data_IF_962843504801
#
_entry.id   IF_962843504801
#
_cell.length_a   1.000
_cell.length_b   1.000
_cell.length_c   1.000
_cell.angle_alpha   90.00
_cell.angle_beta   90.00
_cell.angle_gamma   90.00
#
_symmetry.space_group_name_H-M   'P 1'
#
loop_
_entity.id
_entity.type
_entity.pdbx_description
1 polymer ?
#
# COMPACT_ATOMS: atom_id res chain seq x y z
N UNK A 1 -36.67 21.33 8.92
CA UNK A 1 -36.35 19.97 8.12
C UNK A 1 -35.86 20.28 6.64
N UNK A 2 -34.89 19.87 6.42
CA UNK A 2 -34.02 18.46 6.40
C UNK A 2 -32.38 18.39 6.19
N UNK A 3 -31.86 18.27 7.62
CA UNK A 3 -30.29 17.54 7.85
C UNK A 3 -29.95 16.35 6.99
N UNK A 4 -28.81 17.68 5.80
CA UNK A 4 -28.26 16.64 5.46
C UNK A 4 -26.95 17.85 4.97
N UNK A 5 -25.91 17.99 6.22
CA UNK A 5 -24.80 18.45 5.80
C UNK A 5 -24.60 18.54 7.65
N UNK A 6 -23.96 17.48 8.14
CA UNK A 6 -23.00 17.20 9.46
C UNK A 6 -22.41 15.81 9.45
N UNK A 7 -21.17 15.27 8.92
CA UNK A 7 -20.35 14.45 9.49
C UNK A 7 -19.00 14.61 8.67
N UNK A 8 -18.32 16.25 8.44
CA UNK A 8 -16.74 16.19 8.65
C UNK A 8 -16.48 17.41 9.42
N UNK A 9 -16.70 17.45 10.50
CA UNK A 9 -16.15 17.88 11.64
C UNK A 9 -15.20 17.56 12.66
N UNK A 10 -13.49 17.35 11.88
CA UNK A 10 -12.33 17.25 12.71
C UNK A 10 -12.44 17.25 14.82
N UNK A 11 -12.59 15.63 14.88
CA UNK A 11 -11.92 15.23 16.37
C UNK A 11 -11.04 14.38 16.06
N UNK A 12 -9.39 14.28 16.05
CA UNK A 12 -8.24 13.77 16.03
C UNK A 12 -8.43 12.62 17.19
N UNK A 13 -9.17 11.82 17.30
CA UNK A 13 -9.69 10.72 18.34
C UNK A 13 -8.32 9.45 17.24
N UNK A 14 -7.26 9.57 18.47
CA UNK A 14 -6.53 8.40 19.12
C UNK A 14 -7.43 7.01 18.47
N UNK A 15 -7.68 6.44 17.08
CA UNK A 15 -7.47 5.80 16.72
C UNK A 15 -6.44 5.13 15.75
N UNK A 16 -5.32 4.73 15.56
CA UNK A 16 -4.58 4.80 14.78
C UNK A 16 -2.88 4.46 15.32
N UNK A 17 -3.06 4.45 16.80
CA UNK A 17 -1.49 3.77 17.08
C UNK A 17 -1.58 2.36 17.61
N UNK A 18 -1.97 1.70 17.06
CA UNK A 18 -1.82 -0.01 17.20
C UNK A 18 -1.67 -0.74 15.44
N UNK A 19 -0.73 -0.52 14.85
CA UNK A 19 -0.23 -0.38 14.23
C UNK A 19 1.72 -0.43 14.38
N UNK A 20 2.17 -0.16 15.51
CA UNK A 20 3.88 -0.51 15.73
C UNK A 20 4.12 -1.64 15.46
N UNK A 21 4.77 -1.72 14.64
CA UNK A 21 5.85 -3.18 14.62
C UNK A 21 4.92 -4.19 14.94
N UNK A 22 5.50 -5.73 13.70
CA UNK A 22 6.68 -5.55 13.06
C UNK A 22 6.73 -4.89 11.52
N UNK A 23 7.08 -3.39 11.81
CA UNK A 23 7.46 -3.04 9.86
C UNK A 23 8.99 -3.01 9.83
N UNK A 24 9.80 -3.13 11.38
CA UNK A 24 11.05 -3.49 11.19
C UNK A 24 12.00 -4.68 11.06
N UNK A 25 10.79 -5.55 10.71
CA UNK A 25 12.09 -7.17 10.05
C UNK A 25 11.91 -7.10 9.16
N UNK A 26 11.28 -6.52 8.12
CA UNK A 26 11.47 -5.91 6.87
C UNK A 26 12.62 -5.28 6.19
N UNK A 27 13.66 -4.46 7.13
CA UNK A 27 14.22 -3.70 7.10
C UNK A 27 15.87 -4.28 7.10
N UNK A 28 15.96 -5.65 7.33
CA UNK A 28 17.08 -6.11 7.60
C UNK A 28 17.65 -7.62 6.46
N UNK A 29 16.75 -7.40 5.94
CA UNK A 29 17.08 -8.19 4.08
C UNK A 29 17.69 -7.36 3.05
N UNK A 30 18.75 -7.57 2.34
CA UNK A 30 18.86 -7.31 1.24
C UNK A 30 17.71 -7.10 0.11
N UNK A 31 17.63 -5.68 -0.33
CA UNK A 31 16.31 -5.26 -1.29
C UNK A 31 17.38 -5.64 -2.60
N UNK A 32 16.70 -6.76 -3.17
CA UNK A 32 17.89 -6.95 -4.51
C UNK A 32 17.50 -5.78 -5.40
N UNK A 33 18.65 -5.57 -6.04
CA UNK A 33 19.29 -4.21 -6.91
C UNK A 33 17.74 -4.01 -7.75
N UNK A 34 17.15 -4.99 -8.43
CA UNK A 34 16.26 -4.93 -9.92
C UNK A 34 14.97 -4.53 -8.82
N UNK A 35 14.71 -4.47 -7.24
CA UNK A 35 13.19 -3.99 -6.95
C UNK A 35 13.57 -2.19 -6.70
N UNK A 36 14.68 -1.93 -6.58
CA UNK A 36 14.80 -1.06 -5.60
C UNK A 36 14.15 0.01 -6.05
N UNK A 37 14.08 0.64 -7.09
CA UNK A 37 13.69 2.21 -7.60
C UNK A 37 12.00 1.47 -7.55
N UNK A 38 11.30 0.92 -8.12
CA UNK A 38 9.73 0.19 -7.49
C UNK A 38 9.05 0.24 -6.20
N UNK A 39 10.09 -0.22 -5.40
CA UNK A 39 9.98 -0.35 -3.83
C UNK A 39 9.97 1.14 -2.92
N UNK A 40 10.98 2.10 -3.69
CA UNK A 40 11.05 3.62 -3.08
C UNK A 40 9.57 4.55 -3.49
N UNK A 41 9.41 3.73 -5.14
CA UNK A 41 8.10 4.58 -5.22
C UNK A 41 7.04 4.07 -5.39
N UNK A 42 7.08 2.88 -4.70
CA UNK A 42 5.71 2.79 -3.97
C UNK A 42 5.54 3.13 -2.37
N UNK A 43 7.05 3.18 -2.06
CA UNK A 43 6.77 4.22 -0.09
C UNK A 43 6.67 5.38 -0.40
N UNK A 44 7.16 6.00 -1.39
CA UNK A 44 6.86 7.39 -1.65
C UNK A 44 5.92 7.97 -2.32
N UNK A 45 4.80 7.34 -2.77
CA UNK A 45 3.53 7.59 -3.41
C UNK A 45 2.43 7.03 -2.17
N UNK A 46 3.04 5.58 -1.55
CA UNK A 46 2.39 5.84 -0.27
C UNK A 46 2.14 6.97 0.70
N UNK A 47 3.38 7.65 1.15
CA UNK A 47 3.71 8.35 2.12
C UNK A 47 2.94 9.41 1.42
N UNK A 48 3.00 10.18 0.24
CA UNK A 48 1.89 11.09 -0.36
C UNK A 48 1.14 10.88 0.00
N UNK A 49 0.25 10.15 -0.38
CA UNK A 49 -1.30 9.40 -0.25
C UNK A 49 -1.53 9.73 1.59
N UNK A 50 -1.02 9.10 2.36
CA UNK A 50 -1.20 9.30 4.07
C UNK A 50 -0.94 10.62 4.51
N UNK A 51 0.10 11.53 3.07
CA UNK A 51 0.22 12.90 3.98
C UNK A 51 -0.88 13.76 3.46
N UNK A 52 -1.41 13.76 2.24
CA UNK A 52 -2.14 14.81 1.58
C UNK A 52 -3.49 14.56 0.87
N UNK A 53 -3.75 13.09 1.03
CA UNK A 53 -5.36 12.35 0.67
C UNK A 53 -5.11 12.34 -0.66
N UNK A 54 -3.73 12.03 -1.70
CA UNK A 54 -3.51 11.87 -2.91
C UNK A 54 -4.13 11.28 -3.35
N UNK A 55 -5.31 10.60 -3.56
CA UNK A 55 -5.66 9.72 -4.46
C UNK A 55 -4.97 8.82 -5.77
N UNK A 56 -4.61 9.46 -6.51
CA UNK A 56 -3.64 9.75 -7.41
C UNK A 56 -2.30 8.98 -7.27
N UNK A 57 -1.75 9.17 -6.25
CA UNK A 57 -0.43 8.42 -5.79
C UNK A 57 -0.67 6.94 -5.63
N UNK A 58 -1.92 6.89 -5.24
CA UNK A 58 -1.79 5.33 -4.86
C UNK A 58 -2.31 4.45 -6.53
N UNK A 59 -2.24 5.43 -7.33
CA UNK A 59 -2.44 4.42 -8.49
C UNK A 59 -0.60 3.99 -9.10
N UNK A 60 0.28 4.88 -8.87
CA UNK A 60 1.50 5.14 -8.96
C UNK A 60 2.16 3.79 -7.85
N UNK A 61 1.67 3.60 -7.20
CA UNK A 61 2.00 2.90 -5.44
C UNK A 61 1.58 1.27 -5.95
N UNK A 62 0.53 0.94 -6.82
CA UNK A 62 -0.17 -0.16 -7.56
C UNK A 62 0.91 -0.46 -8.62
N UNK A 63 0.90 0.34 -9.50
CA UNK A 63 1.75 0.51 -10.34
C UNK A 63 3.25 -0.46 -10.00
N UNK A 64 4.01 0.33 -9.42
CA UNK A 64 5.07 -0.42 -8.77
C UNK A 64 5.24 -1.05 -7.96
N UNK A 65 4.12 -2.25 -7.39
CA UNK A 65 3.81 -3.17 -6.87
C UNK A 65 3.29 -4.55 -7.70
N UNK A 66 2.85 -3.78 -8.76
CA UNK A 66 2.71 -5.11 -9.39
C UNK A 66 3.90 -5.07 -10.86
N UNK A 67 4.97 -4.30 -10.66
CA UNK A 67 5.94 -4.62 -11.74
C UNK A 67 6.83 -5.09 -10.55
N UNK A 68 6.58 -5.51 -9.59
CA UNK A 68 8.01 -6.15 -8.52
C UNK A 68 7.13 -7.42 -8.63
N UNK A 69 6.04 -7.56 -7.97
CA UNK A 69 5.39 -8.92 -8.48
C UNK A 69 5.34 -9.75 -9.75
N UNK A 70 5.18 -9.01 -10.74
CA UNK A 70 5.18 -9.29 -12.38
C UNK A 70 6.34 -9.51 -12.74
N UNK A 71 7.50 -9.30 -12.27
CA UNK A 71 8.78 -9.23 -12.39
C UNK A 71 9.61 -11.02 -12.44
N UNK A 72 10.36 -11.13 -13.66
CA UNK A 72 10.54 -12.76 -13.97
C UNK A 72 11.68 -13.16 -12.25
N UNK A 73 12.55 -12.44 -11.94
CA UNK A 73 12.99 -12.66 -10.79
C UNK A 73 12.55 -12.86 -9.26
N UNK A 74 11.52 -12.55 -9.78
CA UNK A 74 10.46 -12.43 -7.91
C UNK A 74 10.55 -13.57 -7.44
N UNK A 75 9.78 -14.72 -8.76
CA UNK A 75 9.78 -15.97 -7.74
C UNK A 75 11.39 -17.07 -7.00
N UNK A 76 12.76 -16.26 -7.35
CA UNK A 76 13.46 -16.98 -7.28
C UNK A 76 14.01 -16.08 -6.04
N UNK A 77 13.23 -14.63 -5.21
CA UNK A 77 13.41 -14.24 -4.19
C UNK A 77 13.22 -15.29 -2.93
N UNK A 78 13.99 -14.54 -1.99
CA UNK A 78 13.38 -15.36 -0.88
C UNK A 78 12.09 -15.29 -0.18
N UNK A 79 11.73 -16.49 0.36
CA UNK A 79 10.22 -16.22 0.70
C UNK A 79 9.38 -15.03 1.45
N UNK A 80 10.64 -14.31 2.61
CA UNK A 80 10.47 -13.25 2.94
C UNK A 80 10.16 -11.90 2.34
N UNK A 81 10.96 -11.80 1.47
CA UNK A 81 10.78 -10.78 0.33
C UNK A 81 9.44 -10.72 -0.60
N UNK A 82 9.59 -11.74 -0.72
CA UNK A 82 8.07 -12.22 -1.40
C UNK A 82 6.75 -12.02 -0.90
N UNK A 83 6.56 -12.77 0.87
CA UNK A 83 5.64 -11.87 1.40
C UNK A 83 5.19 -10.88 2.03
N UNK A 84 6.47 -10.00 1.75
CA UNK A 84 6.62 -8.80 2.50
C UNK A 84 6.11 -7.90 1.11
N UNK A 85 6.28 -8.28 -0.37
CA UNK A 85 6.17 -7.44 -1.11
C UNK A 85 4.43 -7.86 -1.37
N UNK A 86 3.79 -8.99 -1.50
CA UNK A 86 2.50 -9.26 -1.63
C UNK A 86 1.45 -8.45 -0.59
N UNK A 87 2.00 -8.42 0.80
CA UNK A 87 1.57 -7.72 1.74
C UNK A 87 0.79 -6.59 1.73
N UNK A 88 2.35 -5.63 1.34
CA UNK A 88 2.42 -4.18 0.55
C UNK A 88 1.78 -3.73 -0.38
N UNK A 89 1.59 -4.95 -1.49
CA UNK A 89 0.79 -4.65 -2.78
C UNK A 89 -0.97 -4.78 -2.10
N UNK A 90 -1.54 -5.70 -1.37
CA UNK A 90 -2.41 -6.31 -0.77
C UNK A 90 -3.25 -5.09 -0.30
N UNK A 91 -2.25 -4.31 0.84
CA UNK A 91 -2.22 -2.74 1.52
C UNK A 91 -2.44 -2.22 0.51
N UNK A 92 -1.93 -1.71 -0.37
CA UNK A 92 -2.24 -0.11 -1.28
C UNK A 92 -3.66 -0.61 -2.30
N UNK A 93 -3.74 -2.00 -2.95
CA UNK A 93 -5.48 -2.21 -3.04
C UNK A 93 -6.15 -2.21 -2.39
N UNK A 94 -6.16 -2.27 -0.92
CA UNK A 94 -7.04 -2.04 -0.12
C UNK A 94 -7.38 -0.40 0.26
N UNK A 95 -6.29 0.39 0.20
CA UNK A 95 -6.18 1.46 -0.06
C UNK A 95 -6.83 2.49 -0.78
N UNK A 96 -6.63 2.05 -2.40
CA UNK A 96 -7.47 2.33 -3.13
C UNK A 96 -8.53 1.63 -3.56
N UNK A 97 -9.14 0.70 -3.30
CA UNK A 97 -10.51 0.56 -3.02
C UNK A 97 -11.37 1.79 -1.69
N UNK A 98 -10.74 1.75 -0.72
CA UNK A 98 -11.37 2.44 0.54
C UNK A 98 -11.18 4.08 -0.22
N UNK A 99 -10.22 4.92 -1.01
CA UNK A 99 -10.19 5.92 -1.57
C UNK A 99 -11.14 6.43 -2.58
N UNK A 100 -11.56 5.28 -3.73
CA UNK A 100 -11.65 5.51 -4.74
C UNK A 100 -13.15 4.48 -5.22
N UNK A 101 -13.42 3.71 -4.55
CA UNK A 101 -14.33 2.37 -4.89
C UNK A 101 -14.33 1.49 -5.95
N UNK A 102 -12.82 1.28 -6.17
CA UNK A 102 -12.62 0.50 -7.22
C UNK A 102 -12.42 -1.05 -6.54
N UNK A 103 -13.70 -1.90 -7.01
CA UNK A 103 -13.56 -3.33 -6.45
C UNK A 103 -13.12 -3.93 -6.63
N UNK A 104 -12.48 -4.03 -8.09
CA UNK A 104 -11.63 -5.07 -8.49
C UNK A 104 -10.20 -5.46 -8.09
N UNK A 105 -9.99 -3.24 -7.19
CA UNK A 105 -8.33 -3.79 -6.06
C UNK A 105 -8.87 -4.67 -5.10
N UNK A 106 -9.85 -5.18 -4.67
CA UNK A 106 -10.14 -6.20 -4.04
C UNK A 106 -9.92 -7.40 -4.39
N UNK A 107 -11.20 -7.62 -5.39
CA UNK A 107 -10.99 -9.35 -5.90
C UNK A 107 -8.86 -9.51 -6.20
N UNK A 108 -8.16 -8.81 -6.53
CA UNK A 108 -6.85 -8.61 -6.87
C UNK A 108 -6.20 -8.79 -5.93
N UNK A 109 -6.72 -8.14 -4.87
CA UNK A 109 -5.65 -8.49 -3.16
C UNK A 109 -6.00 -9.51 -2.46
N UNK A 110 -7.09 -10.76 -2.75
CA UNK A 110 -7.17 -12.06 -2.23
C UNK A 110 -6.48 -12.98 -3.42
N UNK A 111 -5.86 -12.27 -4.36
CA UNK A 111 -4.90 -13.19 -5.33
C UNK A 111 -3.22 -13.30 -4.68
N UNK A 112 -3.49 -12.27 -3.98
CA UNK A 112 -1.84 -11.66 -3.06
C UNK A 112 -1.36 -12.98 -2.22
#
# INVERSE_FOLDING_TARGET
MSIFSRLFGKKPGHLGQTQDAPGAAASSLPLPPEFREDIRTARKSVKRFLRFGDASALDAASSAWERVLNHPAFPGTEARFQLAASNNAGRVLLRRYRAQGRVQDLDRALEL
#
